data_IF_301720544140
#
_entry.id   IF_301720544140
#
_cell.length_a   1.000
_cell.length_b   1.000
_cell.length_c   1.000
_cell.angle_alpha   90.00
_cell.angle_beta   90.00
_cell.angle_gamma   90.00
#
_symmetry.space_group_name_H-M   'P 1'
#
loop_
_entity.id
_entity.type
_entity.pdbx_description
1 polymer ?
#
# COMPACT_ATOMS: atom_id res chain seq x y z
N UNK A 1 24.72 -14.31 10.43
CA UNK A 1 23.77 -13.81 9.61
C UNK A 1 22.36 -14.07 10.38
N UNK A 2 21.37 -13.08 10.64
CA UNK A 2 20.09 -13.04 11.08
C UNK A 2 19.37 -14.02 10.30
N UNK A 3 18.48 -14.58 10.16
CA UNK A 3 17.67 -14.99 10.10
C UNK A 3 16.56 -14.54 9.11
N UNK A 4 16.36 -14.60 7.95
CA UNK A 4 15.91 -14.03 6.85
C UNK A 4 14.00 -13.25 7.29
N UNK A 5 13.83 -14.18 7.89
CA UNK A 5 12.30 -14.38 8.66
C UNK A 5 12.06 -13.16 10.07
N UNK A 6 13.66 -13.08 10.61
CA UNK A 6 13.72 -12.25 11.97
C UNK A 6 12.53 -10.94 11.44
N UNK A 7 12.01 -10.22 11.83
CA UNK A 7 11.24 -8.92 11.67
C UNK A 7 12.55 -7.58 11.78
N UNK A 8 13.71 -8.19 12.49
CA UNK A 8 15.02 -7.15 12.40
C UNK A 8 15.58 -6.81 11.34
N UNK A 9 15.54 -8.09 10.47
CA UNK A 9 16.33 -8.05 9.30
C UNK A 9 16.18 -6.91 8.42
N UNK A 10 17.31 -6.18 8.08
CA UNK A 10 17.06 -4.56 7.40
C UNK A 10 16.50 -4.84 6.49
N UNK A 11 16.33 -6.02 5.50
CA UNK A 11 15.27 -5.85 4.07
C UNK A 11 14.02 -6.00 4.21
N UNK A 12 13.61 -5.81 5.48
CA UNK A 12 12.34 -5.50 5.76
C UNK A 12 11.99 -3.93 5.64
N UNK A 13 12.95 -3.38 5.40
CA UNK A 13 12.71 -1.70 5.36
C UNK A 13 12.24 -1.78 4.26
N UNK A 14 13.01 -1.67 3.09
CA UNK A 14 12.08 -0.90 2.02
C UNK A 14 10.66 -1.99 1.33
N UNK A 15 10.43 -2.93 2.63
CA UNK A 15 9.26 -3.83 2.12
C UNK A 15 8.33 -3.27 1.63
N UNK A 16 7.26 -1.95 2.68
CA UNK A 16 6.49 -1.08 2.38
C UNK A 16 6.47 0.23 1.04
N UNK A 17 7.86 0.02 0.87
CA UNK A 17 7.75 1.33 -0.18
C UNK A 17 7.75 0.33 -1.95
N UNK A 18 8.65 -1.08 -1.19
CA UNK A 18 7.86 -1.72 -2.63
C UNK A 18 6.59 -3.00 -2.77
N UNK A 19 5.69 -2.93 -1.83
CA UNK A 19 4.46 -3.11 -1.69
C UNK A 19 3.41 -1.39 -2.08
N UNK A 20 4.03 -0.78 -1.94
CA UNK A 20 3.33 0.45 -2.50
C UNK A 20 3.45 0.74 -3.49
N UNK A 21 4.73 0.47 -4.37
CA UNK A 21 5.69 0.86 -5.72
C UNK A 21 4.54 -0.34 -6.61
N UNK A 22 4.37 -1.33 -6.51
CA UNK A 22 3.49 -2.41 -6.79
C UNK A 22 2.39 -2.16 -7.29
N UNK A 23 1.47 -1.50 -6.16
CA UNK A 23 -0.22 -1.12 -5.60
C UNK A 23 -0.05 0.34 -6.91
N UNK A 24 0.84 0.81 -7.00
CA UNK A 24 0.92 2.67 -7.70
C UNK A 24 1.27 1.83 -9.31
N UNK A 25 2.06 1.22 -9.86
CA UNK A 25 1.88 0.39 -10.74
C UNK A 25 0.69 -0.36 -11.39
N UNK A 26 0.03 -1.04 -10.41
CA UNK A 26 -1.31 -1.96 -10.56
C UNK A 26 -2.27 -0.49 -11.01
N UNK A 27 -2.38 0.35 -9.81
CA UNK A 27 -3.51 1.38 -10.47
C UNK A 27 -3.54 2.48 -11.71
N UNK A 28 -2.68 2.13 -11.90
CA UNK A 28 -2.22 3.56 -13.27
C UNK A 28 -2.42 2.41 -14.21
N UNK A 29 -1.44 1.49 -14.59
CA UNK A 29 -1.52 0.53 -15.36
C UNK A 29 -2.83 0.03 -15.83
N UNK A 30 -3.88 -0.44 -14.78
CA UNK A 30 -4.55 -1.01 -14.38
C UNK A 30 -6.03 0.08 -14.84
N UNK A 31 -6.18 1.37 -14.60
CA UNK A 31 -6.58 2.53 -15.39
C UNK A 31 -6.56 2.63 -16.90
N UNK A 32 -5.19 3.11 -17.07
CA UNK A 32 -4.78 2.94 -18.39
C UNK A 32 -5.22 2.06 -19.62
N UNK A 33 -5.15 0.55 -18.99
CA UNK A 33 -5.42 -0.83 -20.06
C UNK A 33 -6.91 -0.84 -19.86
N UNK A 34 -7.64 -0.36 -18.66
CA UNK A 34 -9.29 -0.78 -18.54
C UNK A 34 -9.76 0.50 -19.22
N UNK A 35 -9.48 1.34 -19.25
CA UNK A 35 -10.04 2.84 -19.90
C UNK A 35 -9.95 2.46 -22.04
N UNK A 36 -8.67 1.29 -22.24
CA UNK A 36 -8.39 1.55 -23.17
C UNK A 36 -8.84 0.70 -24.18
N UNK A 37 -8.93 -0.96 -23.64
CA UNK A 37 -9.77 -1.94 -23.53
C UNK A 37 -11.11 -2.66 -23.02
N UNK A 38 -11.78 -2.06 -22.53
CA UNK A 38 -13.28 -2.27 -21.38
C UNK A 38 -13.23 -0.95 -21.20
N UNK A 39 -13.53 0.34 -21.82
CA UNK A 39 -14.49 1.26 -21.27
C UNK A 39 -15.52 1.60 -20.83
N UNK A 40 -15.54 1.44 -19.57
CA UNK A 40 -17.52 1.80 -18.57
C UNK A 40 -17.93 2.81 -19.01
N UNK A 41 -19.26 2.90 -19.27
CA UNK A 41 -20.14 3.41 -19.75
C UNK A 41 -20.08 4.64 -19.12
N UNK A 42 -19.75 5.99 -20.11
CA UNK A 42 -20.10 7.46 -18.94
C UNK A 42 -21.18 7.87 -18.07
N UNK A 43 -22.53 7.10 -18.67
CA UNK A 43 -23.22 7.57 -18.41
C UNK A 43 -23.52 6.45 -16.36
N UNK A 44 -22.77 5.88 -16.13
CA UNK A 44 -21.83 5.35 -14.62
C UNK A 44 -21.81 6.29 -13.95
N UNK A 45 -20.83 7.10 -14.41
CA UNK A 45 -19.98 8.41 -13.75
C UNK A 45 -18.62 7.55 -13.23
N UNK A 46 -18.72 7.78 -11.91
CA UNK A 46 -17.73 7.41 -10.58
C UNK A 46 -17.87 5.62 -10.43
N UNK A 47 -19.44 5.28 -10.54
CA UNK A 47 -19.50 3.99 -9.88
C UNK A 47 -19.51 2.80 -10.91
N UNK A 48 -18.55 2.92 -11.21
CA UNK A 48 -17.89 1.84 -12.33
C UNK A 48 -17.68 0.74 -11.84
N UNK A 49 -17.70 -0.50 -12.54
CA UNK A 49 -16.76 -1.93 -11.87
C UNK A 49 -15.15 -1.76 -11.93
N UNK A 50 -14.93 -0.70 -13.05
CA UNK A 50 -13.20 -0.54 -13.00
C UNK A 50 -13.08 0.62 -11.22
N UNK A 51 -13.67 1.58 -10.93
CA UNK A 51 -13.24 2.52 -9.99
C UNK A 51 -13.30 0.91 -9.08
N UNK A 52 -14.74 0.73 -8.45
CA UNK A 52 -14.96 -0.53 -7.83
C UNK A 52 -13.28 -1.33 -7.50
N UNK A 53 -13.03 -2.29 -8.76
CA UNK A 53 -11.95 -2.87 -8.34
C UNK A 53 -10.41 -2.12 -7.85
N UNK A 54 -10.21 -1.23 -8.73
CA UNK A 54 -9.07 0.01 -7.86
C UNK A 54 -9.50 0.55 -6.71
N UNK A 55 -10.44 0.81 -6.09
CA UNK A 55 -10.90 0.93 -4.74
C UNK A 55 -10.83 0.23 -3.80
N UNK A 56 -10.97 -1.42 -4.18
CA UNK A 56 -11.10 -2.55 -3.46
C UNK A 56 -9.16 -2.71 -3.09
N UNK A 57 -8.84 -2.51 -4.50
CA UNK A 57 -7.31 -3.47 -4.24
C UNK A 57 -6.64 -2.26 -3.79
N UNK A 58 -6.79 -0.38 -3.71
CA UNK A 58 -6.49 -0.03 -3.22
C UNK A 58 -6.39 -0.25 -1.45
N UNK A 59 -8.05 -0.62 -1.38
CA UNK A 59 -7.89 -0.94 0.52
C UNK A 59 -7.51 -1.72 0.91
N UNK A 60 -7.31 -3.25 0.28
CA UNK A 60 -6.78 -4.16 0.21
C UNK A 60 -5.13 -3.82 0.68
N UNK A 61 -4.34 -3.03 -0.09
CA UNK A 61 -3.31 -2.80 -0.08
C UNK A 61 -3.00 -1.82 1.58
N UNK A 62 -3.69 -0.88 1.54
CA UNK A 62 -3.54 0.17 2.76
C UNK A 62 -3.98 -0.67 4.05
N UNK A 63 -4.76 -1.90 3.72
CA UNK A 63 -4.94 -3.00 5.43
C UNK A 63 -3.65 -3.32 5.28
N UNK A 64 -2.86 -4.09 4.20
CA UNK A 64 -1.52 -4.63 4.48
C UNK A 64 -0.80 -3.99 4.80
N UNK A 65 0.03 -2.67 4.62
CA UNK A 65 0.49 -1.69 4.39
C UNK A 65 0.46 -1.21 6.57
N UNK A 66 -0.96 -1.17 6.62
CA UNK A 66 -1.51 -0.30 8.07
C UNK A 66 -0.62 -1.71 9.23
N UNK A 67 -1.04 -3.17 8.47
CA UNK A 67 -0.87 -4.57 9.52
C UNK A 67 0.11 -4.42 9.83
N UNK A 68 1.30 -4.49 8.35
CA UNK A 68 2.68 -4.16 8.81
C UNK A 68 3.19 -3.27 9.46
N UNK A 69 3.11 -1.78 9.56
CA UNK A 69 3.19 -0.93 10.32
C UNK A 69 2.96 -1.55 11.91
N UNK A 70 2.01 -1.71 11.83
CA UNK A 70 1.62 -2.68 13.50
C UNK A 70 1.91 -3.04 13.77
N UNK A 71 2.65 -4.84 12.84
CA UNK A 71 3.16 -5.50 13.57
C UNK A 71 4.66 -5.24 13.31
N UNK A 72 5.56 -4.45 12.60
CA UNK A 72 7.10 -3.67 13.30
C UNK A 72 7.12 -2.78 13.74
N UNK A 73 5.88 -2.33 14.47
CA UNK A 73 5.37 -1.27 16.00
C UNK A 73 5.25 -1.86 16.96
N UNK A 74 4.41 -2.94 16.74
CA UNK A 74 5.05 -4.32 17.85
C UNK A 74 5.89 -4.91 18.12
N UNK A 75 6.92 -5.11 17.19
CA UNK A 75 8.41 -5.56 17.40
C UNK A 75 9.32 -4.48 17.94
N UNK A 76 9.33 -3.69 17.50
CA UNK A 76 10.05 -2.20 18.58
C UNK A 76 9.74 -2.06 19.91
N UNK A 77 7.94 -2.27 20.22
CA UNK A 77 8.15 -2.07 21.90
C UNK A 77 8.72 -3.36 22.66
N UNK A 78 9.31 -4.36 22.32
CA UNK A 78 9.31 -5.36 22.61
C UNK A 78 10.76 -5.55 23.70
N UNK A 79 10.81 -5.09 24.82
CA UNK A 79 11.73 -5.14 26.02
C UNK A 79 13.19 -5.67 25.15
N UNK A 80 12.91 -7.16 25.01
CA UNK A 80 14.06 -8.10 24.75
C UNK A 80 14.87 -7.25 23.06
N UNK A 81 14.04 -6.46 22.56
CA UNK A 81 14.85 -6.12 21.79
C UNK A 81 16.30 -4.45 21.54
N UNK A 82 17.36 -5.09 20.79
CA UNK A 82 18.55 -3.63 21.15
C UNK A 82 18.29 -2.72 20.60
N UNK A 83 19.03 -2.05 20.58
CA UNK A 83 18.76 -0.38 20.23
C UNK A 83 19.03 -0.04 18.65
N UNK A 84 19.60 -1.00 17.98
CA UNK A 84 19.50 -1.21 16.60
C UNK A 84 18.45 -2.14 16.15
N UNK A 85 17.57 -3.14 16.32
CA UNK A 85 16.82 -3.43 16.04
C UNK A 85 15.18 -2.97 16.42
N UNK A 86 15.50 -2.09 17.19
CA UNK A 86 13.95 -1.01 17.96
C UNK A 86 14.40 0.28 16.67
N UNK A 87 15.10 0.51 15.94
CA UNK A 87 15.44 1.62 15.00
C UNK A 87 14.97 0.80 13.78
N UNK A 88 15.76 -0.35 13.39
CA UNK A 88 15.32 -0.83 12.24
C UNK A 88 13.47 -1.10 11.98
N UNK A 89 13.21 -1.57 13.12
CA UNK A 89 11.41 -1.73 13.26
C UNK A 89 10.56 -0.39 13.46
N UNK A 90 11.53 0.40 13.78
CA UNK A 90 10.69 2.12 13.96
C UNK A 90 10.25 2.29 12.59
N UNK A 91 12.20 2.30 11.34
CA UNK A 91 11.96 2.98 10.60
C UNK A 91 11.13 2.41 9.23
N UNK A 92 10.88 0.54 9.63
CA UNK A 92 9.97 0.43 8.48
C UNK A 92 8.40 0.11 9.21
N UNK A 93 8.10 0.34 10.69
CA UNK A 93 7.19 0.76 10.54
C UNK A 93 6.70 1.80 9.59
N UNK A 94 7.27 3.37 10.07
CA UNK A 94 7.51 4.36 9.60
C UNK A 94 6.95 4.54 7.84
N UNK A 95 7.75 3.86 7.13
CA UNK A 95 7.88 3.16 5.71
C UNK A 95 6.55 2.98 5.47
N UNK A 96 5.97 1.76 5.88
CA UNK A 96 4.83 1.22 5.87
C UNK A 96 3.28 2.16 6.15
N UNK A 97 3.77 2.87 7.47
CA UNK A 97 2.54 3.85 7.53
C UNK A 97 2.30 5.13 6.61
N UNK A 98 3.42 5.44 6.11
CA UNK A 98 3.56 6.43 4.96
C UNK A 98 3.05 5.76 3.92
N UNK A 99 3.29 4.83 3.48
CA UNK A 99 2.98 3.98 1.97
C UNK A 99 1.65 3.97 2.18
N UNK A 100 0.79 3.71 3.60
CA UNK A 100 -0.70 3.56 3.78
C UNK A 100 -1.08 4.66 3.52
N UNK A 101 -0.75 5.77 4.20
CA UNK A 101 -1.33 7.33 3.93
C UNK A 101 -1.51 7.62 2.74
N UNK A 102 -0.35 7.66 1.83
CA UNK A 102 -0.16 7.57 0.44
C UNK A 102 -1.48 7.25 -0.30
N UNK A 103 -1.30 5.59 -0.23
CA UNK A 103 -2.36 4.62 -0.94
C UNK A 103 -3.74 5.46 -0.72
N UNK A 104 -4.22 5.48 0.61
CA UNK A 104 -5.26 6.00 0.73
C UNK A 104 -5.82 8.21 0.14
N UNK A 105 -4.68 8.50 -0.17
CA UNK A 105 -4.63 9.82 -0.77
C UNK A 105 -4.90 9.77 -2.33
N UNK A 106 -3.74 8.41 -2.82
CA UNK A 106 -3.98 8.46 -4.41
C UNK A 106 -5.04 7.63 -4.76
N UNK A 107 -5.70 6.66 -3.78
CA UNK A 107 -7.19 6.22 -4.17
C UNK A 107 -8.58 7.09 -4.16
N UNK A 108 -8.21 8.39 -3.55
CA UNK A 108 -9.60 9.43 -3.18
C UNK A 108 -10.03 9.57 -4.18
N UNK A 109 -9.29 10.28 -5.22
CA UNK A 109 -9.99 10.66 -6.64
C UNK A 109 -10.77 8.94 -7.16
N UNK A 110 -10.29 8.12 -7.13
CA UNK A 110 -11.38 7.04 -7.43
C UNK A 110 -12.77 6.55 -7.60
N UNK A 111 -12.97 7.83 -6.27
CA UNK A 111 -14.23 7.61 -5.47
C UNK A 111 -14.98 9.04 -5.94
N UNK A 112 -14.41 10.13 -6.30
CA UNK A 112 -15.14 11.43 -6.81
C UNK A 112 -14.83 11.76 -8.09
N UNK A 113 -14.18 11.00 -9.06
CA UNK A 113 -13.92 11.12 -10.53
C UNK A 113 -13.85 10.36 -11.28
N UNK A 114 -14.66 10.04 -12.61
CA UNK A 114 -15.16 8.95 -13.73
C UNK A 114 -13.71 8.60 -13.86
N UNK A 115 -13.50 7.18 -13.96
CA UNK A 115 -12.27 6.77 -14.26
C UNK A 115 -11.47 7.01 -15.79
N UNK A 116 -12.73 7.29 -17.00
CA UNK A 116 -11.82 7.58 -18.28
C UNK A 116 -12.47 8.99 -18.47
N UNK A 117 -12.02 9.75 -18.78
CA UNK A 117 -12.24 11.25 -19.99
C UNK A 117 -12.27 10.85 -21.20
#
# INVERSE_FOLDING_TARGET
MQPLRSPYNPIHIPLGLVLWSLWFVAIYGGLSVGCALVPPDPAQGQWTWLNGLLALLSLVTAIALLLLARLFQRAARRDRATQSERFVARIAAGVNLIGAIATVFVALPTLSLPPCL
#
